data_IF_204945314011
#
_entry.id   IF_204945314011
#
_cell.length_a   1.000
_cell.length_b   1.000
_cell.length_c   1.000
_cell.angle_alpha   90.00
_cell.angle_beta   90.00
_cell.angle_gamma   90.00
#
_symmetry.space_group_name_H-M   'P 1'
#
loop_
_entity.id
_entity.type
_entity.pdbx_description
1 polymer ?
#
# COMPACT_ATOMS: atom_id res chain seq x y z
N UNK A 1 -35.18 22.07 -28.62
CA UNK A 1 -35.46 19.84 -27.99
C UNK A 1 -34.30 19.40 -27.39
N UNK A 2 -32.87 19.06 -27.63
CA UNK A 2 -32.05 18.22 -27.57
C UNK A 2 -31.27 18.93 -26.23
N UNK A 3 -31.40 20.48 -25.76
CA UNK A 3 -30.49 21.13 -25.03
C UNK A 3 -30.95 21.25 -23.56
N UNK A 4 -32.29 20.69 -23.39
CA UNK A 4 -32.88 21.01 -22.36
C UNK A 4 -33.27 19.25 -21.53
N UNK A 5 -32.94 18.44 -22.68
CA UNK A 5 -32.03 16.70 -22.28
C UNK A 5 -30.99 16.93 -21.47
N UNK A 6 -29.91 17.29 -22.41
CA UNK A 6 -28.46 17.43 -22.40
C UNK A 6 -28.65 18.27 -20.52
N UNK A 7 -28.96 19.24 -20.26
CA UNK A 7 -28.98 19.85 -18.64
C UNK A 7 -29.39 19.02 -17.80
N UNK A 8 -31.07 18.15 -18.28
CA UNK A 8 -31.56 17.56 -17.41
C UNK A 8 -30.57 15.73 -16.75
N UNK A 9 -29.75 15.75 -17.57
CA UNK A 9 -28.50 14.91 -17.19
C UNK A 9 -27.35 15.26 -16.74
N UNK A 10 -27.40 16.38 -16.91
CA UNK A 10 -26.09 16.70 -16.54
C UNK A 10 -26.25 17.13 -14.61
N UNK A 11 -27.71 17.94 -13.97
CA UNK A 11 -28.32 18.39 -12.96
C UNK A 11 -28.17 16.65 -12.35
N UNK A 12 -28.56 15.49 -12.46
CA UNK A 12 -28.81 13.93 -12.53
C UNK A 12 -27.37 13.79 -11.63
N UNK A 13 -26.22 13.43 -13.09
CA UNK A 13 -25.02 13.44 -12.62
C UNK A 13 -24.64 14.22 -11.66
N UNK A 14 -24.42 15.12 -11.29
CA UNK A 14 -23.87 16.74 -10.54
C UNK A 14 -24.77 15.92 -9.16
N UNK A 15 -25.74 15.68 -9.17
CA UNK A 15 -26.26 15.53 -7.85
C UNK A 15 -25.77 13.97 -7.10
N UNK A 16 -25.71 13.22 -8.29
CA UNK A 16 -24.88 11.59 -7.73
C UNK A 16 -23.46 12.35 -7.49
N UNK A 17 -22.48 12.74 -8.15
CA UNK A 17 -21.22 12.94 -7.43
C UNK A 17 -21.08 13.69 -6.77
N UNK A 18 -21.75 14.60 -6.23
CA UNK A 18 -22.11 15.27 -4.62
C UNK A 18 -22.28 14.43 -3.72
N UNK A 19 -23.31 13.67 -3.65
CA UNK A 19 -23.80 12.46 -2.98
C UNK A 19 -22.16 11.62 -2.57
N UNK A 20 -22.10 10.88 -4.04
CA UNK A 20 -20.81 9.78 -4.19
C UNK A 20 -19.40 10.88 -3.26
N UNK A 21 -19.44 11.63 -3.51
CA UNK A 21 -17.58 13.13 -3.12
C UNK A 21 -18.42 13.05 -1.62
N UNK A 22 -19.95 13.22 -1.02
CA UNK A 22 -19.70 12.95 0.20
C UNK A 22 -19.58 12.05 1.06
N UNK A 23 -20.11 11.20 1.06
CA UNK A 23 -19.92 9.74 1.11
C UNK A 23 -18.61 9.26 1.16
N UNK A 24 -17.70 9.39 0.09
CA UNK A 24 -16.00 9.42 -0.56
C UNK A 24 -15.18 10.09 0.68
N UNK A 25 -15.56 11.51 0.62
CA UNK A 25 -14.31 12.27 1.76
C UNK A 25 -14.64 11.65 3.39
N UNK A 26 -15.45 10.89 3.76
CA UNK A 26 -15.61 10.71 5.07
C UNK A 26 -14.87 9.05 5.04
N UNK A 27 -15.23 8.41 4.09
CA UNK A 27 -14.33 7.36 3.84
C UNK A 27 -12.54 7.50 3.08
N UNK A 28 -12.67 8.24 2.86
CA UNK A 28 -11.22 8.60 2.28
C UNK A 28 -10.34 9.20 3.10
N UNK A 29 -10.53 9.75 4.32
CA UNK A 29 -10.45 10.24 5.33
C UNK A 29 -9.95 9.15 6.54
N UNK A 30 -11.10 8.51 6.60
CA UNK A 30 -10.84 6.99 7.57
C UNK A 30 -9.88 5.64 6.99
N UNK A 31 -9.91 5.56 5.42
CA UNK A 31 -9.24 5.02 4.97
C UNK A 31 -7.79 5.69 5.01
N UNK A 32 -7.11 6.72 5.09
CA UNK A 32 -6.22 6.97 4.80
C UNK A 32 -5.44 7.04 6.35
N UNK A 33 -6.45 7.08 6.92
CA UNK A 33 -6.05 6.85 8.78
C UNK A 33 -5.31 5.46 8.97
N UNK A 34 -6.45 4.73 8.29
CA UNK A 34 -6.03 3.27 8.61
C UNK A 34 -5.15 3.11 7.43
N UNK A 35 -4.88 3.03 6.58
CA UNK A 35 -3.28 3.18 5.66
C UNK A 35 -2.34 3.68 6.52
N UNK A 36 -2.46 4.99 6.90
CA UNK A 36 -1.28 5.70 7.63
C UNK A 36 -1.13 4.85 8.80
N UNK A 37 -1.71 3.78 9.52
CA UNK A 37 -1.91 3.19 10.85
C UNK A 37 -1.29 1.93 10.21
N UNK A 38 -1.36 1.18 9.18
CA UNK A 38 -0.74 0.14 8.43
C UNK A 38 0.67 0.26 8.22
N UNK A 39 0.81 1.31 7.23
CA UNK A 39 1.80 1.65 7.04
C UNK A 39 2.94 2.12 8.24
N UNK A 40 2.60 2.83 9.18
CA UNK A 40 3.29 3.03 10.53
C UNK A 40 3.43 1.39 11.34
N UNK A 41 2.57 0.62 11.08
CA UNK A 41 2.52 -0.64 11.69
C UNK A 41 3.98 -1.41 11.02
N UNK A 42 3.82 -1.21 9.78
CA UNK A 42 4.75 -2.25 8.64
C UNK A 42 6.21 -1.57 8.69
N UNK A 43 6.09 -0.27 9.09
CA UNK A 43 7.24 0.51 9.48
C UNK A 43 8.11 0.19 10.55
N UNK A 44 7.75 0.16 11.20
CA UNK A 44 7.82 -0.23 13.00
C UNK A 44 8.30 -1.45 12.86
N UNK A 45 7.76 -2.90 12.19
CA UNK A 45 7.87 -4.26 12.27
C UNK A 45 9.23 -4.15 11.29
N UNK A 46 9.56 -3.51 10.03
CA UNK A 46 10.53 -3.25 8.89
C UNK A 46 11.62 -2.94 9.86
N UNK A 47 11.62 -1.80 10.60
CA UNK A 47 12.66 -1.12 11.48
C UNK A 47 13.28 -1.90 12.42
N UNK A 48 12.47 -3.04 12.99
CA UNK A 48 12.77 -3.62 14.23
C UNK A 48 13.80 -5.06 13.33
N UNK A 49 13.41 -5.27 12.18
CA UNK A 49 13.94 -6.92 11.88
C UNK A 49 14.93 -6.18 11.29
N UNK A 50 14.89 -5.04 10.51
CA UNK A 50 16.35 -4.22 10.01
C UNK A 50 17.23 -4.13 11.22
N UNK A 51 17.41 -3.66 12.53
CA UNK A 51 17.73 -3.30 13.31
C UNK A 51 18.44 -5.04 14.16
N UNK A 52 17.46 -6.39 14.35
CA UNK A 52 18.05 -6.98 14.35
C UNK A 52 18.86 -7.97 13.38
N UNK A 53 19.00 -7.54 11.66
CA UNK A 53 19.65 -7.91 10.83
C UNK A 53 20.75 -7.36 11.04
N UNK A 54 20.88 -5.93 11.16
CA UNK A 54 22.17 -4.72 11.41
C UNK A 54 22.98 -5.49 12.29
N UNK A 55 22.28 -5.73 13.33
CA UNK A 55 23.14 -6.34 14.94
C UNK A 55 23.90 -7.39 15.05
N UNK A 56 23.01 -8.03 13.84
CA UNK A 56 23.46 -9.70 13.73
C UNK A 56 24.63 -9.37 12.47
N UNK A 57 24.29 -8.73 11.18
CA UNK A 57 25.74 -8.01 10.29
C UNK A 57 26.81 -7.98 11.24
N UNK A 58 26.48 -7.08 11.79
CA UNK A 58 27.89 -6.79 12.73
C UNK A 58 28.55 -7.90 13.78
N UNK A 59 27.95 -8.73 14.51
CA UNK A 59 28.01 -9.51 15.14
C UNK A 59 28.88 -10.47 14.14
N UNK A 60 27.71 -11.12 13.31
CA UNK A 60 28.53 -12.42 12.37
C UNK A 60 27.99 -12.45 10.68
N UNK A 61 28.84 -11.47 10.39
CA UNK A 61 28.98 -11.26 8.78
C UNK A 61 28.57 -11.98 7.63
N UNK A 62 29.15 -13.56 7.90
CA UNK A 62 29.16 -14.43 6.99
C UNK A 62 27.68 -15.33 7.36
N UNK A 63 27.11 -15.02 8.48
CA UNK A 63 25.83 -15.49 8.82
C UNK A 63 25.04 -14.26 8.02
N UNK A 64 24.79 -13.51 7.84
CA UNK A 64 24.19 -12.59 7.22
C UNK A 64 24.37 -12.39 5.85
N UNK A 65 25.55 -12.44 4.95
CA UNK A 65 25.48 -13.17 4.00
C UNK A 65 24.62 -14.31 3.51
N UNK A 66 24.96 -15.21 3.74
CA UNK A 66 24.36 -16.93 3.63
C UNK A 66 22.77 -16.75 4.02
N UNK A 67 22.38 -15.67 4.80
CA UNK A 67 20.76 -15.59 5.52
C UNK A 67 19.94 -14.98 3.49
N UNK A 68 20.97 -13.49 3.41
CA UNK A 68 20.40 -13.04 2.00
C UNK A 68 20.36 -13.38 0.87
N UNK A 69 22.02 -14.58 0.73
CA UNK A 69 22.00 -15.08 -0.43
C UNK A 69 20.60 -16.30 -0.58
N UNK A 70 20.50 -17.13 0.69
CA UNK A 70 19.30 -17.53 0.57
C UNK A 70 18.22 -17.33 0.08
N UNK A 71 18.08 -16.56 1.10
CA UNK A 71 16.56 -15.67 0.72
C UNK A 71 16.48 -15.31 -0.95
N UNK A 72 17.86 -14.87 -1.51
CA UNK A 72 18.09 -14.20 -2.92
C UNK A 72 17.48 -15.17 -3.69
N UNK A 73 18.19 -16.83 -3.61
CA UNK A 73 18.31 -17.72 -4.07
C UNK A 73 16.59 -18.58 -4.52
N UNK A 74 16.01 -18.39 -3.38
CA UNK A 74 14.38 -18.90 -2.89
C UNK A 74 13.63 -18.17 -4.16
N UNK A 75 13.80 -16.15 -4.17
CA UNK A 75 12.83 -16.16 -4.67
C UNK A 75 13.08 -15.90 -6.13
N UNK A 76 14.39 -16.23 -6.41
CA UNK A 76 14.93 -16.80 -8.11
C UNK A 76 14.56 -17.90 -8.27
N UNK A 77 14.60 -18.69 -7.64
CA UNK A 77 14.12 -20.23 -7.96
C UNK A 77 12.54 -19.98 -8.00
N UNK A 78 12.06 -19.74 -7.46
CA UNK A 78 10.57 -19.33 -7.30
C UNK A 78 10.49 -18.36 -8.98
N UNK A 79 10.61 -17.31 -9.09
CA UNK A 79 10.99 -16.63 -10.22
C UNK A 79 11.33 -17.72 -11.58
N UNK A 80 12.34 -18.57 -11.36
CA UNK A 80 12.58 -19.08 -13.02
C UNK A 80 11.69 -20.71 -12.98
N UNK A 81 10.52 -20.58 -12.43
CA UNK A 81 9.73 -21.39 -12.53
C UNK A 81 8.80 -20.62 -13.51
N UNK A 82 8.13 -19.51 -13.50
CA UNK A 82 7.34 -19.30 -14.35
C UNK A 82 7.79 -18.60 -15.34
#
# INVERSE_FOLDING_TARGET
>A
MLEQAEGTVQNIAGRVQDAFGAATGDTDTQLEGKARQAAGKAQQVYGEVLDTVREQAVANPLGTVALVAGAGFVLGALWARR
#
